data_IF_953989639413
#
_entry.id   IF_953989639413
#
_cell.length_a   1.000
_cell.length_b   1.000
_cell.length_c   1.000
_cell.angle_alpha   90.00
_cell.angle_beta   90.00
_cell.angle_gamma   90.00
#
_symmetry.space_group_name_H-M   'P 1'
#
loop_
_entity.id
_entity.type
_entity.pdbx_description
1 polymer ?
#
# COMPACT_ATOMS: atom_id res chain seq x y z
N UNK A 1 63.64 -7.58 36.17
CA UNK A 1 63.03 -7.65 35.07
C UNK A 1 63.39 -6.94 33.93
N UNK A 2 64.35 -7.36 32.77
CA UNK A 2 64.90 -6.09 32.21
C UNK A 2 63.79 -5.48 31.14
N UNK A 3 64.46 -3.96 30.81
CA UNK A 3 63.77 -2.71 30.41
C UNK A 3 63.46 -3.30 28.52
N UNK A 4 64.01 -4.34 28.67
CA UNK A 4 63.62 -4.74 26.79
C UNK A 4 62.55 -5.70 26.81
N UNK A 5 62.15 -5.82 27.30
CA UNK A 5 60.67 -6.84 27.54
C UNK A 5 59.57 -6.12 27.76
N UNK A 6 59.67 -5.06 28.46
CA UNK A 6 58.77 -4.14 28.15
C UNK A 6 58.63 -3.57 26.97
N UNK A 7 59.62 -2.95 25.86
CA UNK A 7 59.09 -2.32 25.24
C UNK A 7 59.07 -3.20 23.89
N UNK A 8 59.11 -4.77 24.46
CA UNK A 8 58.44 -6.03 22.90
C UNK A 8 56.89 -6.06 23.41
N UNK A 9 56.43 -6.11 24.27
CA UNK A 9 55.39 -6.02 25.01
C UNK A 9 54.38 -4.59 24.40
N UNK A 10 55.00 -3.50 24.90
CA UNK A 10 54.74 -2.27 24.02
C UNK A 10 53.97 -1.98 23.01
N UNK A 11 55.33 -2.62 22.19
CA UNK A 11 55.10 -2.68 20.35
C UNK A 11 54.12 -3.90 19.91
N UNK A 12 53.82 -5.40 20.26
CA UNK A 12 52.62 -5.97 20.21
C UNK A 12 51.31 -5.57 20.59
N UNK A 13 51.61 -4.84 21.61
CA UNK A 13 49.87 -4.44 21.74
C UNK A 13 50.05 -3.66 21.29
N UNK A 14 51.06 -2.44 20.84
CA UNK A 14 50.33 -1.54 19.92
C UNK A 14 50.24 -2.05 17.92
N UNK A 15 50.87 -2.66 17.91
CA UNK A 15 50.67 -3.83 16.46
C UNK A 15 49.65 -4.44 16.14
N UNK A 16 48.82 -4.76 17.47
CA UNK A 16 47.69 -5.77 17.39
C UNK A 16 46.64 -4.78 17.93
N UNK A 17 46.72 -3.61 18.04
CA UNK A 17 45.57 -2.66 17.78
C UNK A 17 45.56 -2.09 16.81
N UNK A 18 46.50 -1.41 16.03
CA UNK A 18 46.84 -0.85 14.81
C UNK A 18 45.95 -2.18 13.63
N UNK A 19 46.46 -3.04 13.92
CA UNK A 19 45.92 -4.63 13.09
C UNK A 19 44.19 -4.84 13.25
N UNK A 20 43.96 -4.70 14.55
CA UNK A 20 42.15 -4.81 14.92
C UNK A 20 41.61 -3.24 14.23
N UNK A 21 42.69 -2.14 14.55
CA UNK A 21 41.50 -1.27 13.95
C UNK A 21 41.92 -1.00 12.57
N UNK A 22 42.54 -2.15 11.20
CA UNK A 22 42.52 -2.16 10.22
C UNK A 22 41.63 -3.06 9.31
N UNK A 23 41.34 -4.12 10.47
CA UNK A 23 40.63 -4.94 10.31
C UNK A 23 39.18 -4.50 10.18
N UNK A 24 38.65 -3.74 11.48
CA UNK A 24 37.44 -2.99 11.68
C UNK A 24 36.98 -2.08 10.68
N UNK A 25 37.79 -1.34 9.95
CA UNK A 25 37.54 0.13 9.77
C UNK A 25 37.98 -0.06 7.97
N UNK A 26 39.23 -1.21 7.30
CA UNK A 26 39.01 -1.12 5.84
C UNK A 26 38.33 -1.48 5.37
N UNK A 27 37.51 -0.36 4.41
CA UNK A 27 36.72 -0.95 3.51
C UNK A 27 37.01 -1.98 2.36
N UNK A 28 36.31 -2.95 2.26
CA UNK A 28 36.17 -4.12 1.71
C UNK A 28 35.38 -3.64 0.27
N UNK A 29 35.71 -4.54 -0.97
CA UNK A 29 34.96 -4.57 -1.60
C UNK A 29 34.30 -5.84 -2.41
N UNK A 30 32.92 -6.17 -2.41
CA UNK A 30 32.51 -7.59 -2.46
C UNK A 30 32.36 -7.97 -3.37
N UNK A 31 33.30 -9.13 -3.58
CA UNK A 31 33.42 -10.06 -4.61
C UNK A 31 32.23 -10.10 -5.55
N UNK A 32 32.12 -10.07 -7.07
CA UNK A 32 31.26 -10.81 -7.68
C UNK A 32 30.11 -12.16 -7.10
N UNK A 33 29.45 -11.26 -6.68
CA UNK A 33 28.01 -12.33 -6.08
C UNK A 33 26.80 -12.00 -5.39
N UNK A 34 26.01 -13.12 -5.16
CA UNK A 34 25.06 -12.64 -4.49
C UNK A 34 24.90 -11.31 -3.23
N UNK A 35 24.78 -9.84 -3.14
CA UNK A 35 25.32 -9.05 -2.35
C UNK A 35 23.97 -9.13 -1.45
N UNK A 36 23.25 -10.53 -1.34
CA UNK A 36 22.28 -10.63 -0.57
C UNK A 36 22.33 -11.35 0.55
N UNK A 37 22.11 -11.40 2.01
CA UNK A 37 21.99 -12.64 2.93
C UNK A 37 21.19 -12.71 3.56
N UNK A 38 20.51 -13.98 3.65
CA UNK A 38 19.48 -14.64 4.02
C UNK A 38 19.65 -15.11 5.52
N UNK A 39 18.68 -14.41 6.43
CA UNK A 39 19.18 -15.01 7.94
C UNK A 39 17.81 -15.84 8.63
N UNK A 40 17.74 -16.92 8.22
CA UNK A 40 16.53 -17.63 9.22
C UNK A 40 16.48 -17.53 10.36
N UNK A 41 16.04 -17.72 11.12
CA UNK A 41 15.47 -17.62 12.48
C UNK A 41 16.17 -18.71 13.10
N UNK A 42 17.11 -18.14 14.51
CA UNK A 42 17.87 -19.20 14.86
C UNK A 42 19.34 -19.02 14.70
N UNK A 43 19.91 -18.51 13.53
CA UNK A 43 20.79 -17.96 12.61
C UNK A 43 21.89 -17.58 13.63
N UNK A 44 23.10 -18.40 14.46
CA UNK A 44 23.61 -17.40 15.23
C UNK A 44 24.86 -16.97 14.88
N UNK A 45 25.42 -15.47 15.44
CA UNK A 45 26.63 -14.82 15.14
C UNK A 45 27.93 -15.27 14.55
N UNK A 46 27.50 -16.88 15.16
CA UNK A 46 29.55 -17.57 14.50
C UNK A 46 28.39 -18.62 13.35
N UNK A 47 27.12 -18.55 13.09
CA UNK A 47 27.09 -19.46 11.40
C UNK A 47 27.08 -18.05 10.86
N UNK A 48 26.58 -17.40 10.90
CA UNK A 48 26.35 -15.89 9.98
C UNK A 48 27.87 -15.26 9.37
N UNK A 49 28.90 -15.23 10.92
CA UNK A 49 30.43 -15.13 10.38
C UNK A 49 30.67 -15.72 9.13
N UNK A 50 30.25 -17.54 9.39
CA UNK A 50 31.36 -18.44 8.87
C UNK A 50 30.76 -18.38 7.03
N UNK A 51 29.57 -18.05 6.97
CA UNK A 51 28.54 -17.20 5.71
C UNK A 51 29.19 -16.60 4.81
N UNK A 52 29.63 -15.16 5.85
CA UNK A 52 30.40 -14.51 5.36
C UNK A 52 31.76 -14.33 4.67
N UNK A 53 32.72 -15.23 5.58
CA UNK A 53 33.83 -15.73 5.25
C UNK A 53 33.89 -16.49 4.21
N UNK A 54 32.84 -17.42 3.92
CA UNK A 54 32.57 -19.00 2.76
C UNK A 54 32.64 -17.72 1.28
N UNK A 55 31.84 -16.64 1.51
CA UNK A 55 31.39 -15.56 0.02
C UNK A 55 32.59 -14.81 0.55
N UNK A 56 33.96 -14.52 1.11
CA UNK A 56 35.00 -13.65 0.55
C UNK A 56 34.44 -12.22 1.11
N UNK A 57 33.29 -11.86 2.10
CA UNK A 57 32.54 -10.88 2.46
C UNK A 57 33.76 -10.64 3.67
N UNK A 58 34.32 -10.92 4.74
CA UNK A 58 35.16 -10.79 6.16
C UNK A 58 36.17 -11.66 5.30
N UNK A 59 37.55 -11.70 6.05
CA UNK A 59 38.67 -12.64 6.17
C UNK A 59 38.64 -13.80 6.88
N UNK A 60 38.04 -13.32 8.38
CA UNK A 60 38.20 -14.24 9.34
C UNK A 60 36.72 -14.23 10.25
N UNK A 61 36.10 -15.56 10.08
CA UNK A 61 34.67 -15.01 10.88
C UNK A 61 34.90 -15.80 12.39
N UNK A 62 35.71 -16.15 13.05
CA UNK A 62 36.67 -15.49 14.25
C UNK A 62 36.64 -14.13 14.55
N UNK A 63 37.70 -13.32 13.97
CA UNK A 63 37.66 -11.92 14.47
C UNK A 63 36.43 -11.40 14.29
N UNK A 64 35.14 -11.47 13.39
CA UNK A 64 33.89 -10.97 13.16
C UNK A 64 33.13 -11.53 14.44
N UNK A 65 33.21 -12.91 15.16
CA UNK A 65 32.80 -13.39 15.93
C UNK A 65 33.12 -12.25 17.42
N UNK A 66 34.51 -12.34 17.40
CA UNK A 66 35.07 -11.38 18.79
C UNK A 66 34.68 -9.89 18.33
N UNK A 67 34.89 -9.26 17.38
CA UNK A 67 34.15 -8.22 17.16
C UNK A 67 32.47 -7.97 18.06
N UNK A 68 31.68 -9.07 17.33
CA UNK A 68 30.71 -8.94 18.03
C UNK A 68 30.26 -9.20 19.79
N UNK A 69 31.09 -10.26 19.91
CA UNK A 69 31.45 -9.99 21.63
C UNK A 69 31.55 -8.69 22.47
N UNK A 70 33.00 -8.29 22.27
CA UNK A 70 33.48 -7.28 22.49
C UNK A 70 32.53 -5.75 22.28
N UNK A 71 31.71 -5.92 21.46
CA UNK A 71 30.69 -4.72 21.51
C UNK A 71 29.56 -5.24 22.50
N UNK A 72 28.98 -6.22 22.84
CA UNK A 72 28.49 -6.84 23.26
C UNK A 72 26.99 -7.28 22.78
N UNK A 73 27.41 -7.50 21.52
CA UNK A 73 26.26 -8.03 20.32
C UNK A 73 26.62 -9.35 19.66
N UNK A 74 27.29 -10.02 20.86
CA UNK A 74 27.34 -11.52 19.87
C UNK A 74 25.90 -12.31 20.37
N UNK A 75 25.00 -12.01 20.78
CA UNK A 75 23.37 -12.56 20.82
C UNK A 75 22.66 -11.49 19.73
N UNK A 76 22.57 -10.41 19.08
CA UNK A 76 22.16 -9.27 18.80
C UNK A 76 21.63 -9.45 17.47
N UNK A 77 21.83 -10.89 16.87
CA UNK A 77 21.61 -10.98 15.39
C UNK A 77 20.16 -10.75 15.05
N UNK A 78 19.93 -10.12 14.34
CA UNK A 78 18.04 -9.67 13.96
C UNK A 78 18.08 -10.76 12.95
N UNK A 79 16.83 -11.64 12.28
CA UNK A 79 16.59 -12.24 11.37
C UNK A 79 15.99 -11.44 10.02
N UNK A 80 16.05 -11.67 8.98
CA UNK A 80 16.29 -11.39 7.74
C UNK A 80 16.74 -11.30 6.40
N UNK A 81 16.22 -10.54 5.46
CA UNK A 81 17.09 -10.40 4.44
C UNK A 81 18.20 -9.16 4.42
N UNK A 82 19.60 -9.48 3.96
CA UNK A 82 20.45 -8.03 4.48
C UNK A 82 21.06 -7.78 2.94
N UNK A 83 21.11 -7.07 2.97
CA UNK A 83 22.13 -6.20 1.81
C UNK A 83 23.32 -5.29 2.25
N UNK A 84 24.41 -5.82 1.66
CA UNK A 84 25.04 -4.74 2.54
C UNK A 84 26.02 -3.61 1.09
N UNK A 85 26.49 -3.00 2.00
CA UNK A 85 27.19 -1.61 0.48
C UNK A 85 28.04 -2.33 0.11
N UNK A 86 28.91 -1.78 -0.95
CA UNK A 86 29.67 -2.36 -1.45
C UNK A 86 30.79 -0.84 -2.01
N UNK A 87 31.83 -0.32 -1.35
CA UNK A 87 32.37 -1.56 -0.56
C UNK A 87 31.76 -1.38 0.81
N UNK A 88 32.07 -2.19 1.94
CA UNK A 88 31.63 -2.24 3.17
C UNK A 88 32.93 -2.76 4.11
N UNK A 89 32.53 -2.72 5.65
CA UNK A 89 33.48 -2.54 6.77
C UNK A 89 32.93 -3.71 7.31
N UNK A 90 33.34 -5.10 7.83
CA UNK A 90 33.06 -5.55 9.11
C UNK A 90 32.18 -4.71 10.23
N UNK A 91 32.17 -3.66 10.61
CA UNK A 91 31.67 -2.96 11.63
C UNK A 91 30.47 -2.31 11.01
N UNK A 92 30.57 -2.20 9.95
CA UNK A 92 28.69 -1.38 8.92
C UNK A 92 27.94 -2.95 8.98
N UNK A 93 28.89 -4.06 8.52
CA UNK A 93 27.87 -5.48 8.61
C UNK A 93 27.57 -5.53 9.68
N UNK A 94 28.22 -5.75 10.72
CA UNK A 94 27.64 -5.96 12.44
C UNK A 94 26.76 -4.74 13.23
N UNK A 95 26.83 -3.81 12.60
CA UNK A 95 25.97 -2.85 13.10
C UNK A 95 24.42 -3.10 12.18
N UNK A 96 24.46 -3.24 10.89
CA UNK A 96 23.39 -3.35 9.60
C UNK A 96 22.58 -4.53 10.40
N UNK A 97 22.97 -5.55 10.81
CA UNK A 97 22.86 -7.04 11.44
C UNK A 97 22.06 -6.98 12.55
N UNK A 98 22.72 -6.01 13.40
CA UNK A 98 22.17 -5.80 14.98
C UNK A 98 21.20 -4.64 15.02
N UNK A 99 21.19 -4.01 14.35
CA UNK A 99 20.26 -2.86 14.10
C UNK A 99 18.78 -3.10 13.51
N UNK A 100 18.82 -4.38 12.50
CA UNK A 100 17.94 -5.12 11.81
C UNK A 100 17.41 -4.07 10.88
N UNK A 101 18.60 -3.30 10.27
CA UNK A 101 18.41 -3.18 8.64
C UNK A 101 18.34 -3.83 7.33
N UNK A 102 16.96 -4.48 7.20
CA UNK A 102 16.47 -5.61 6.78
C UNK A 102 16.07 -4.99 5.30
N UNK A 103 16.06 -6.03 4.45
CA UNK A 103 15.71 -5.66 2.91
C UNK A 103 13.86 -5.27 3.03
N UNK A 104 13.35 -4.26 2.40
CA UNK A 104 12.47 -4.21 2.44
C UNK A 104 11.93 -4.18 1.21
N UNK A 105 10.26 -4.62 0.47
CA UNK A 105 9.79 -4.80 -0.15
C UNK A 105 8.21 -3.84 -0.42
N UNK A 106 8.12 -2.73 -1.39
CA UNK A 106 7.04 -2.18 -1.27
C UNK A 106 5.73 -3.00 -2.12
N UNK A 107 4.71 -2.77 -1.16
CA UNK A 107 3.50 -2.79 -1.71
C UNK A 107 2.26 -1.74 -1.76
N UNK A 108 1.79 -1.90 -3.15
CA UNK A 108 0.57 -0.25 -3.11
C UNK A 108 -0.41 -0.62 -3.35
N UNK A 109 -1.45 -0.25 -2.65
CA UNK A 109 -2.65 -0.33 -2.34
C UNK A 109 -3.04 0.50 -2.89
N UNK A 110 -4.14 0.62 -4.24
CA UNK A 110 -4.14 1.70 -5.33
C UNK A 110 -5.51 1.83 -4.64
N UNK A 111 -6.06 3.31 -4.61
CA UNK A 111 -7.24 3.68 -4.59
C UNK A 111 -8.38 3.87 -5.62
N UNK A 112 -9.65 3.31 -5.45
CA UNK A 112 -10.38 2.17 -6.38
C UNK A 112 -10.49 1.22 -6.47
N UNK A 113 -9.32 0.17 -5.63
CA UNK A 113 -9.20 -1.01 -6.19
C UNK A 113 -10.49 -1.78 -5.42
N UNK A 114 -10.85 -2.97 -5.53
CA UNK A 114 -12.17 -4.06 -5.21
C UNK A 114 -10.86 -4.76 -3.90
N UNK A 115 -11.50 -5.76 -3.53
CA UNK A 115 -11.04 -6.34 -2.49
C UNK A 115 -10.34 -7.80 -3.54
N UNK A 116 -10.83 -7.55 -4.57
CA UNK A 116 -10.37 -8.93 -5.40
C UNK A 116 -8.90 -8.38 -6.03
N UNK A 117 -8.58 -7.06 -6.45
CA UNK A 117 -7.64 -6.65 -7.12
C UNK A 117 -6.11 -6.42 -5.82
N UNK A 118 -6.80 -5.95 -4.71
CA UNK A 118 -5.78 -6.18 -3.43
C UNK A 118 -5.48 -7.63 -2.99
N UNK A 119 -6.04 -8.29 -3.64
CA UNK A 119 -5.80 -10.56 -3.42
C UNK A 119 -4.76 -10.78 -4.45
N UNK A 120 -4.91 -9.94 -5.42
CA UNK A 120 -4.47 -10.58 -6.65
C UNK A 120 -2.60 -9.82 -6.67
N UNK A 121 -2.93 -8.39 -5.90
CA UNK A 121 -1.66 -7.77 -5.93
C UNK A 121 -1.05 -8.27 -4.55
N UNK A 122 -1.65 -8.90 -3.25
CA UNK A 122 -0.74 -9.60 -2.28
C UNK A 122 -0.49 -10.84 -3.13
N UNK A 123 -0.85 -11.89 -3.83
CA UNK A 123 -0.76 -12.86 -4.52
C UNK A 123 0.60 -12.59 -5.34
N UNK A 124 1.19 -11.42 -5.91
CA UNK A 124 2.09 -10.94 -7.07
C UNK A 124 3.15 -10.67 -6.28
N UNK A 125 3.46 -10.18 -4.14
CA UNK A 125 4.30 -9.69 -4.10
C UNK A 125 5.33 -10.48 -3.75
N UNK A 126 6.70 -9.94 -3.95
CA UNK A 126 7.48 -10.91 -4.30
C UNK A 126 7.85 -11.12 -2.35
N UNK A 127 8.36 -12.73 -2.31
CA UNK A 127 8.81 -12.89 -0.96
C UNK A 127 7.94 -12.48 0.17
N UNK A 128 6.80 -12.01 -0.12
CA UNK A 128 5.13 -12.26 0.50
C UNK A 128 4.92 -13.55 0.80
N UNK A 129 4.75 -14.17 1.91
CA UNK A 129 4.00 -15.36 2.36
C UNK A 129 1.93 -15.38 1.99
N UNK A 130 1.49 -15.57 1.37
CA UNK A 130 0.61 -15.39 0.96
C UNK A 130 -0.48 -16.51 1.45
N UNK A 131 -0.42 -15.93 2.95
CA UNK A 131 -1.78 -16.73 4.00
C UNK A 131 -3.15 -17.02 3.99
N UNK A 132 -3.13 -15.94 2.87
CA UNK A 132 -4.92 -16.19 2.99
C UNK A 132 -5.43 -16.61 1.61
N UNK A 133 -3.91 -17.38 0.63
CA UNK A 133 -4.16 -17.94 -0.98
C UNK A 133 -5.42 -19.28 -0.26
N UNK A 134 -6.12 -19.48 -1.86
CA UNK A 134 -7.59 -20.03 -1.14
C UNK A 134 -8.30 -19.68 -0.60
N UNK A 135 -8.10 -19.06 0.73
CA UNK A 135 -9.24 -19.02 1.40
C UNK A 135 -10.80 -17.93 1.26
N UNK A 136 -11.67 -18.30 1.63
CA UNK A 136 -12.77 -17.57 1.47
C UNK A 136 -13.17 -16.44 1.66
N UNK A 137 -13.84 -15.53 1.87
CA UNK A 137 -14.00 -13.95 2.56
C UNK A 137 -14.09 -14.15 4.13
N UNK A 138 -14.86 -15.07 4.04
CA UNK A 138 -15.48 -15.71 6.02
C UNK A 138 -14.13 -15.75 6.78
N UNK A 139 -13.11 -16.60 5.86
CA UNK A 139 -12.11 -17.43 6.86
C UNK A 139 -10.91 -15.66 6.60
N UNK A 140 -11.17 -15.20 5.53
CA UNK A 140 -10.43 -14.04 5.62
C UNK A 140 -10.63 -12.85 6.70
N UNK A 141 -11.81 -12.49 6.69
CA UNK A 141 -12.41 -12.01 7.94
C UNK A 141 -12.49 -12.65 9.28
N UNK A 142 -12.27 -13.73 9.42
CA UNK A 142 -11.90 -14.63 10.89
C UNK A 142 -10.26 -14.00 10.83
N UNK A 143 -9.50 -14.40 10.25
CA UNK A 143 -7.97 -13.62 10.60
C UNK A 143 -7.54 -12.79 10.74
N UNK A 144 -8.43 -11.53 10.13
CA UNK A 144 -8.60 -10.06 10.64
C UNK A 144 -9.49 -9.64 11.66
N UNK A 145 -10.30 -10.77 12.53
CA UNK A 145 -11.01 -10.57 13.29
C UNK A 145 -11.73 -9.25 12.99
N UNK A 146 -12.52 -9.48 11.31
CA UNK A 146 -13.58 -8.51 11.12
C UNK A 146 -14.81 -9.20 11.20
N UNK A 147 -16.34 -8.09 11.39
CA UNK A 147 -17.23 -8.34 11.23
C UNK A 147 -17.64 -7.70 10.00
N UNK A 148 -17.78 -6.59 9.18
CA UNK A 148 -17.67 -5.95 8.32
C UNK A 148 -17.10 -6.84 6.71
N UNK A 149 -17.56 -6.15 5.83
CA UNK A 149 -17.16 -6.70 4.57
C UNK A 149 -15.95 -6.44 4.49
N UNK A 150 -14.69 -7.21 3.53
CA UNK A 150 -13.57 -6.82 3.09
C UNK A 150 -13.51 -5.50 2.11
N UNK A 151 -14.19 -5.23 1.17
CA UNK A 151 -14.41 -4.19 0.61
C UNK A 151 -14.68 -3.14 1.14
N UNK A 152 -13.30 -2.19 0.46
CA UNK A 152 -12.95 -0.79 1.18
C UNK A 152 -12.48 -0.97 2.57
N UNK A 153 -12.00 -2.05 3.00
CA UNK A 153 -11.98 -2.10 4.40
C UNK A 153 -9.98 -1.67 4.67
N UNK A 154 -9.56 -1.59 3.60
CA UNK A 154 -8.18 -1.51 3.56
C UNK A 154 -7.71 0.24 3.25
N UNK A 155 -7.14 0.73 3.83
CA UNK A 155 -6.44 2.58 3.33
C UNK A 155 -5.14 1.67 1.97
N UNK A 156 -5.40 2.38 0.91
CA UNK A 156 -5.02 2.66 -0.05
C UNK A 156 -3.56 3.45 0.18
N UNK A 157 -2.46 2.59 0.16
CA UNK A 157 -0.90 3.60 0.56
C UNK A 157 -0.11 2.65 0.26
N UNK A 158 1.19 2.60 0.45
CA UNK A 158 2.55 1.68 0.04
C UNK A 158 3.24 1.21 1.20
N UNK A 159 2.73 0.01 1.51
CA UNK A 159 3.38 -1.10 2.86
C UNK A 159 4.29 -1.50 2.30
N UNK A 160 5.32 -1.29 3.14
CA UNK A 160 6.49 -1.76 3.17
C UNK A 160 6.66 -3.23 4.20
N UNK A 161 7.23 -4.47 3.67
CA UNK A 161 7.35 -5.48 3.96
C UNK A 161 8.52 -6.13 4.47
N UNK A 162 9.31 -7.02 4.84
CA UNK A 162 10.19 -7.55 5.10
C UNK A 162 9.85 -9.21 4.39
N UNK A 163 11.08 -9.61 4.30
CA UNK A 163 10.88 -11.25 3.32
C UNK A 163 9.96 -12.57 4.44
N UNK A 164 8.77 -13.17 4.04
CA UNK A 164 8.40 -14.20 4.58
C UNK A 164 7.44 -12.89 5.10
N UNK A 165 7.23 -11.88 5.48
CA UNK A 165 5.45 -11.15 6.36
C UNK A 165 4.39 -11.88 5.37
N UNK A 166 3.27 -12.21 6.08
CA UNK A 166 1.98 -12.40 5.89
C UNK A 166 1.51 -11.20 5.22
N UNK A 167 0.57 -12.00 4.08
CA UNK A 167 -0.59 -11.08 3.47
C UNK A 167 -1.66 -10.80 4.86
N UNK A 168 -1.90 -11.31 5.67
CA UNK A 168 -2.58 -11.22 6.73
C UNK A 168 -2.23 -9.77 7.79
N UNK A 169 -0.45 -9.61 7.70
CA UNK A 169 0.47 -8.73 8.66
C UNK A 169 0.51 -7.56 8.02
N UNK A 170 0.00 -7.35 6.45
CA UNK A 170 0.36 -6.09 5.51
C UNK A 170 -1.58 -5.35 5.62
N UNK A 171 -2.39 -5.99 5.39
CA UNK A 171 -3.77 -5.89 5.42
C UNK A 171 -4.24 -5.34 6.95
N UNK A 172 -3.59 -6.02 7.81
CA UNK A 172 -3.69 -5.18 9.13
C UNK A 172 -3.06 -4.36 9.60
N UNK A 173 -1.95 -4.01 8.85
CA UNK A 173 -1.57 -2.40 8.78
C UNK A 173 -2.56 -1.38 8.55
N UNK A 174 -2.82 -2.11 6.96
CA UNK A 174 -3.68 -1.55 6.03
C UNK A 174 -4.97 -0.86 6.57
N UNK A 175 -5.71 -1.49 7.04
CA UNK A 175 -6.94 -1.91 8.04
C UNK A 175 -6.81 -0.92 9.33
N UNK A 176 -5.65 -0.80 9.84
CA UNK A 176 -5.55 0.32 11.00
C UNK A 176 -5.49 1.23 10.59
N UNK A 177 -4.56 1.79 10.02
CA UNK A 177 -4.05 2.82 8.86
C UNK A 177 -5.56 3.62 8.62
N UNK A 178 -6.57 2.63 7.84
CA UNK A 178 -7.74 3.28 7.70
C UNK A 178 -8.93 3.53 9.17
N UNK A 179 -8.84 2.56 9.48
CA UNK A 179 -9.43 3.60 11.18
C UNK A 179 -9.06 4.08 12.01
N UNK A 180 -7.65 4.57 11.49
CA UNK A 180 -6.99 6.11 12.21
C UNK A 180 -7.37 7.22 11.13
N UNK A 181 -7.41 6.94 10.02
CA UNK A 181 -8.11 8.16 8.87
C UNK A 181 -9.42 8.63 8.83
N UNK A 182 -10.06 7.70 8.95
CA UNK A 182 -11.87 7.48 9.14
C UNK A 182 -12.16 7.90 10.24
N UNK A 183 -11.24 7.56 11.87
CA UNK A 183 -11.52 8.11 13.15
C UNK A 183 -11.31 9.93 13.61
N UNK A 184 -10.33 9.96 12.55
CA UNK A 184 -9.75 11.77 12.55
C UNK A 184 -10.93 12.19 11.62
N UNK A 185 -11.35 12.08 10.50
CA UNK A 185 -12.39 12.70 10.15
C UNK A 185 -13.34 12.53 10.29
N UNK A 186 -14.10 11.72 10.71
CA UNK A 186 -15.07 11.32 11.31
C UNK A 186 -15.78 12.26 12.28
N UNK A 187 -14.63 12.88 13.03
CA UNK A 187 -14.74 13.60 14.65
C UNK A 187 -14.94 15.23 13.91
N UNK A 188 -14.41 15.16 12.81
CA UNK A 188 -14.62 16.65 12.47
C UNK A 188 -15.33 16.72 11.24
N UNK A 189 -16.38 15.79 10.84
CA UNK A 189 -16.98 15.96 9.65
C UNK A 189 -18.18 16.80 9.85
N UNK A 190 -19.07 17.57 8.76
CA UNK A 190 -20.02 18.54 8.40
C UNK A 190 -20.81 18.06 9.36
N UNK A 191 -21.50 19.10 9.55
CA UNK A 191 -23.13 18.63 10.91
C UNK A 191 -24.17 18.67 9.59
N UNK A 192 -24.67 17.75 10.13
CA UNK A 192 -25.99 17.50 9.54
C UNK A 192 -26.11 16.37 8.17
N UNK A 193 -24.99 15.96 8.35
CA UNK A 193 -24.86 14.63 7.12
C UNK A 193 -25.81 13.99 7.07
N UNK A 194 -26.17 13.09 5.43
CA UNK A 194 -27.13 11.74 5.87
C UNK A 194 -26.94 10.78 6.12
N UNK A 195 -25.64 10.60 6.44
CA UNK A 195 -24.71 8.92 6.48
C UNK A 195 -24.67 9.50 8.28
N UNK A 196 -24.81 8.64 9.06
CA UNK A 196 -25.13 8.15 10.28
C UNK A 196 -23.49 7.67 11.14
N UNK A 197 -23.00 6.92 10.01
CA UNK A 197 -21.95 6.01 10.72
C UNK A 197 -20.38 6.01 10.05
N UNK A 198 -19.62 5.76 10.57
CA UNK A 198 -18.42 5.87 9.71
C UNK A 198 -18.53 4.71 8.50
N UNK A 199 -19.10 3.66 8.72
CA UNK A 199 -19.68 2.80 7.87
C UNK A 199 -19.80 3.30 6.41
N UNK A 200 -21.28 4.20 6.73
CA UNK A 200 -21.77 4.97 5.33
C UNK A 200 -21.34 6.26 4.84
N UNK A 201 -20.34 6.70 5.86
CA UNK A 201 -19.12 7.32 5.07
C UNK A 201 -18.19 6.55 4.47
N UNK A 202 -17.61 5.53 5.19
CA UNK A 202 -16.72 4.44 4.36
C UNK A 202 -17.55 4.09 2.66
N UNK A 203 -18.83 3.76 2.52
CA UNK A 203 -19.61 3.75 1.33
C UNK A 203 -19.82 4.77 0.56
N UNK A 204 -20.21 5.62 0.93
CA UNK A 204 -20.01 7.42 0.41
C UNK A 204 -18.48 7.69 -0.43
N UNK A 205 -17.55 7.58 -0.08
CA UNK A 205 -16.16 7.62 -0.12
C UNK A 205 -16.07 7.00 -1.26
N UNK A 206 -16.02 5.70 -0.81
CA UNK A 206 -15.86 4.71 -2.30
C UNK A 206 -16.69 4.99 -3.50
N UNK A 207 -17.80 5.52 -3.86
CA UNK A 207 -18.37 6.67 -4.52
C UNK A 207 -18.14 7.33 -5.32
N UNK A 208 -17.45 8.37 -4.27
CA UNK A 208 -16.56 9.38 -4.88
C UNK A 208 -15.38 9.06 -5.13
N UNK A 209 -14.88 8.04 -4.58
CA UNK A 209 -13.16 7.26 -5.32
C UNK A 209 -13.44 7.18 -6.87
N UNK A 210 -14.25 6.81 -7.16
CA UNK A 210 -14.73 5.98 -8.06
C UNK A 210 -15.29 6.99 -9.52
N UNK A 211 -16.20 8.35 -9.06
CA UNK A 211 -16.67 8.84 -9.80
C UNK A 211 -15.74 9.93 -10.43
N UNK A 212 -14.34 10.44 -10.03
CA UNK A 212 -13.78 11.19 -10.32
C UNK A 212 -12.58 10.91 -9.98
N UNK A 213 -11.09 11.22 -11.05
CA UNK A 213 -9.77 11.16 -11.03
C UNK A 213 -9.28 12.91 -10.16
N UNK A 214 -10.58 14.10 -10.67
CA UNK A 214 -9.94 14.92 -10.09
C UNK A 214 -10.24 15.50 -8.54
N UNK A 215 -9.10 15.94 -8.39
CA UNK A 215 -9.33 16.26 -6.56
C UNK A 215 -10.01 17.09 -6.40
N UNK A 216 -9.96 18.29 -7.49
CA UNK A 216 -10.39 19.59 -6.73
C UNK A 216 -12.36 19.11 -6.93
N UNK A 217 -12.89 18.66 -7.76
CA UNK A 217 -13.93 18.42 -7.56
C UNK A 217 -15.14 17.05 -7.16
N UNK A 218 -14.06 16.37 -6.02
CA UNK A 218 -14.39 15.26 -5.21
C UNK A 218 -15.61 15.94 -4.14
N UNK A 219 -15.34 16.82 -3.64
CA UNK A 219 -16.01 17.54 -2.64
C UNK A 219 -17.58 17.77 -3.03
N UNK A 220 -17.62 18.44 -4.42
CA UNK A 220 -18.75 18.96 -4.82
C UNK A 220 -19.52 17.91 -5.63
N UNK A 221 -18.94 16.80 -5.72
CA UNK A 221 -19.59 15.68 -6.03
C UNK A 221 -20.23 14.79 -4.50
N UNK A 222 -19.36 14.84 -3.87
CA UNK A 222 -20.09 14.55 -2.45
C UNK A 222 -20.99 15.27 -2.10
N UNK A 223 -21.40 16.58 -2.38
CA UNK A 223 -22.14 17.32 -2.08
C UNK A 223 -23.36 17.34 -2.66
N UNK A 224 -23.24 16.60 -4.21
CA UNK A 224 -24.38 16.05 -5.09
C UNK A 224 -24.80 15.09 -4.41
N UNK A 225 -24.30 14.08 -4.13
CA UNK A 225 -24.87 12.51 -3.19
C UNK A 225 -25.28 12.81 -1.98
N UNK A 226 -24.64 14.07 -1.37
CA UNK A 226 -25.26 14.12 0.27
C UNK A 226 -26.99 14.97 -0.11
N UNK A 227 -27.05 15.97 -1.20
CA UNK A 227 -28.28 16.88 -1.69
C UNK A 227 -29.29 15.65 -1.96
N UNK A 228 -28.88 14.51 -2.80
CA UNK A 228 -29.77 13.09 -3.52
C UNK A 228 -30.19 12.48 -2.32
N UNK A 229 -29.24 12.05 -1.18
CA UNK A 229 -29.58 11.46 -0.33
C UNK A 229 -30.70 11.89 0.89
N UNK A 230 -30.28 13.28 0.89
CA UNK A 230 -31.37 14.39 1.91
C UNK A 230 -32.76 14.31 1.20
N UNK A 231 -32.79 14.39 -0.17
CA UNK A 231 -34.30 14.17 -0.91
C UNK A 231 -35.01 12.83 -1.19
N UNK A 232 -34.16 11.91 -0.79
CA UNK A 232 -34.30 10.58 -1.20
C UNK A 232 -34.38 10.23 -2.67
N UNK A 233 -33.69 10.60 -3.31
CA UNK A 233 -33.06 10.34 -4.55
C UNK A 233 -32.51 9.36 -4.79
N UNK A 234 -32.12 8.57 -6.27
CA UNK A 234 -31.58 7.61 -6.23
C UNK A 234 -30.12 7.86 -6.59
N UNK A 235 -29.07 7.21 -6.15
CA UNK A 235 -27.91 8.29 -6.73
C UNK A 235 -27.25 7.78 -7.75
N UNK A 236 -27.58 6.69 -8.72
CA UNK A 236 -27.24 6.47 -10.11
C UNK A 236 -25.98 6.90 -10.27
N UNK A 237 -24.94 6.14 -9.72
CA UNK A 237 -23.58 6.14 -10.39
C UNK A 237 -23.12 5.43 -10.71
N UNK A 238 -22.74 5.11 -11.92
CA UNK A 238 -22.18 4.01 -12.91
C UNK A 238 -21.21 3.25 -12.51
N UNK A 239 -19.90 3.31 -11.66
CA UNK A 239 -19.32 2.86 -10.72
C UNK A 239 -19.98 1.95 -9.93
N UNK A 240 -21.21 2.01 -9.46
CA UNK A 240 -22.19 0.90 -8.57
C UNK A 240 -22.28 -0.29 -9.32
N UNK A 241 -22.79 -0.39 -10.88
CA UNK A 241 -23.39 -0.89 -12.13
C UNK A 241 -22.13 -2.01 -12.36
N UNK A 242 -20.90 -1.11 -12.72
CA UNK A 242 -19.99 -1.57 -13.12
C UNK A 242 -19.26 -2.47 -11.79
N UNK A 243 -19.03 -2.20 -10.71
CA UNK A 243 -18.95 -2.86 -9.52
C UNK A 243 -19.98 -4.38 -9.25
N UNK A 244 -21.35 -3.93 -9.76
CA UNK A 244 -22.10 -5.12 -9.55
C UNK A 244 -21.95 -6.30 -10.88
N UNK A 245 -21.29 -5.76 -12.00
CA UNK A 245 -21.06 -6.63 -13.46
C UNK A 245 -19.84 -7.10 -13.05
N UNK A 246 -18.73 -6.63 -12.20
CA UNK A 246 -17.58 -7.62 -12.17
C UNK A 246 -17.20 -8.00 -13.87
N UNK A 247 -16.96 -8.88 -13.97
CA UNK A 247 -16.07 -9.34 -15.20
C UNK A 247 -17.26 -9.69 -16.17
N UNK A 248 -18.36 -9.22 -15.98
CA UNK A 248 -19.39 -9.05 -17.42
C UNK A 248 -19.07 -7.59 -17.65
N UNK A 249 -18.48 -6.74 -17.31
CA UNK A 249 -18.14 -5.24 -17.96
C UNK A 249 -16.86 -5.37 -18.49
N UNK A 250 -17.53 -4.79 -19.67
CA UNK A 250 -16.83 -5.07 -21.01
C UNK A 250 -16.45 -3.56 -21.42
N UNK A 251 -16.03 -2.62 -21.04
CA UNK A 251 -15.42 -1.48 -20.88
C UNK A 251 -16.62 -0.31 -21.36
N UNK A 252 -17.90 -0.56 -21.86
CA UNK A 252 -19.10 0.69 -21.61
C UNK A 252 -20.37 -0.24 -20.62
N UNK A 253 -20.90 0.89 -20.04
CA UNK A 253 -22.21 0.11 -19.82
C UNK A 253 -23.36 1.07 -20.77
N UNK A 254 -24.43 -0.34 -20.59
CA UNK A 254 -25.11 -0.14 -21.40
C UNK A 254 -26.68 -0.03 -21.06
N UNK A 255 -27.70 0.09 -21.46
CA UNK A 255 -29.08 0.08 -20.72
C UNK A 255 -29.53 -1.04 -20.08
N UNK A 256 -29.14 -2.21 -20.82
CA UNK A 256 -29.41 -3.79 -20.42
C UNK A 256 -28.59 -3.78 -18.88
N UNK A 257 -27.20 -3.67 -18.71
CA UNK A 257 -26.73 -2.93 -17.89
C UNK A 257 -26.87 -2.36 -16.71
N UNK A 258 -27.79 -1.13 -16.72
CA UNK A 258 -28.25 -0.40 -15.89
C UNK A 258 -29.11 -0.95 -15.64
N UNK A 259 -30.13 -1.65 -16.15
CA UNK A 259 -31.02 -2.73 -15.08
C UNK A 259 -30.65 -4.15 -14.75
N UNK A 260 -29.13 -4.58 -14.47
CA UNK A 260 -28.54 -5.09 -13.79
C UNK A 260 -29.00 -5.35 -12.49
N UNK A 261 -29.91 -6.87 -12.05
CA UNK A 261 -30.20 -6.87 -10.91
C UNK A 261 -29.33 -7.20 -9.55
N UNK A 262 -28.86 -5.95 -8.87
CA UNK A 262 -28.05 -6.29 -7.85
C UNK A 262 -28.07 -5.10 -6.74
N UNK A 263 -28.05 -5.63 -5.77
CA UNK A 263 -28.36 -4.88 -4.27
C UNK A 263 -27.35 -3.57 -4.62
N UNK A 264 -26.25 -3.55 -4.98
CA UNK A 264 -25.37 -2.26 -5.29
C UNK A 264 -26.14 -1.18 -6.76
N UNK A 265 -26.75 -1.81 -7.45
CA UNK A 265 -27.10 -1.03 -8.28
C UNK A 265 -28.19 0.29 -7.86
N UNK A 266 -27.41 1.74 -7.97
CA UNK A 266 -27.50 2.59 -7.16
C UNK A 266 -29.14 3.52 -9.06
N UNK A 267 -29.11 2.50 -9.75
CA UNK A 267 -30.37 2.98 -11.07
C UNK A 267 -31.30 2.37 -10.29
N UNK A 268 -31.82 1.09 -9.16
CA UNK A 268 -32.85 0.62 -9.02
C UNK A 268 -33.01 0.91 -7.77
N UNK A 269 -31.48 0.75 -7.14
CA UNK A 269 -31.88 0.94 -5.19
C UNK A 269 -31.73 2.85 -4.79
N UNK A 270 -32.69 2.80 -3.85
CA UNK A 270 -32.18 4.17 -3.13
C UNK A 270 -31.40 3.69 -1.90
N UNK A 271 -30.92 5.26 -1.58
CA UNK A 271 -29.67 5.18 -0.31
C UNK A 271 -28.70 4.78 -0.82
N UNK A 272 -27.53 4.29 0.01
CA UNK A 272 -26.08 4.08 -0.43
C UNK A 272 -26.58 2.06 -0.36
N UNK A 273 -25.00 1.56 -1.29
CA UNK A 273 -25.12 0.39 -1.34
C UNK A 273 -24.56 -0.62 -0.30
N UNK A 274 -24.80 -1.54 -0.15
CA UNK A 274 -24.64 -2.58 1.14
C UNK A 274 -22.89 -2.14 1.71
N UNK A 275 -22.09 -1.83 0.97
CA UNK A 275 -20.73 -2.08 1.49
C UNK A 275 -20.10 -1.08 0.55
N UNK A 276 -18.79 -0.24 0.62
CA UNK A 276 -17.82 0.06 -0.08
C UNK A 276 -17.75 -0.84 -1.29
N UNK A 277 -17.94 -0.29 -2.28
CA UNK A 277 -17.07 -0.78 -3.99
C UNK A 277 -15.59 -0.64 -4.35
N UNK A 278 -15.11 0.16 -3.47
CA UNK A 278 -13.64 -0.22 -3.60
C UNK A 278 -12.89 0.17 -2.67
N UNK A 279 -11.11 0.33 -2.13
CA UNK A 279 -10.56 1.38 -1.56
C UNK A 279 -10.47 2.48 -1.44
N UNK A 280 -10.91 3.57 -0.68
CA UNK A 280 -11.10 4.94 -0.91
C UNK A 280 -9.86 5.88 -0.22
N UNK A 281 -9.12 7.10 -1.45
CA UNK A 281 -8.20 7.67 -0.48
C UNK A 281 -8.75 8.00 0.64
N UNK A 282 -7.54 9.08 1.19
CA UNK A 282 -7.73 10.08 2.74
C UNK A 282 -8.92 11.31 1.98
N UNK A 283 -8.99 11.35 0.44
CA UNK A 283 -9.34 12.83 0.34
C UNK A 283 -10.75 12.34 -0.48
N UNK A 284 -10.87 11.73 -0.69
CA UNK A 284 -12.69 10.83 -0.61
C UNK A 284 -13.50 10.74 0.20
N UNK A 285 -12.67 10.30 1.41
CA UNK A 285 -13.41 10.28 2.83
C UNK A 285 -13.54 11.45 3.15
N UNK A 286 -12.67 12.52 3.41
CA UNK A 286 -12.70 13.99 3.52
C UNK A 286 -13.68 14.57 2.85
N UNK A 287 -13.95 14.35 1.46
CA UNK A 287 -14.90 15.31 0.86
C UNK A 287 -16.18 14.10 1.54
N UNK A 288 -16.60 12.86 1.69
CA UNK A 288 -17.81 12.14 1.64
C UNK A 288 -18.18 13.15 3.22
N UNK A 289 -17.37 13.75 4.05
CA UNK A 289 -17.14 13.71 5.34
C UNK A 289 -17.51 15.08 5.28
N UNK A 290 -16.92 16.06 4.63
CA UNK A 290 -16.85 17.66 4.24
C UNK A 290 -17.02 18.10 2.91
N UNK A 291 -18.68 18.08 2.32
CA UNK A 291 -18.78 18.24 0.93
C UNK A 291 -19.04 19.31 0.88
N UNK A 292 -19.10 20.04 -0.33
CA UNK A 292 -19.17 21.58 -0.39
C UNK A 292 -20.96 21.66 -0.24
N UNK A 293 -20.57 22.91 -0.06
CA UNK A 293 -22.22 23.20 -0.01
C UNK A 293 -22.43 23.55 -1.38
N UNK A 294 -23.46 23.13 -2.11
CA UNK A 294 -23.93 22.99 -3.43
C UNK A 294 -25.26 23.03 -3.51
N UNK A 295 -26.02 23.59 -4.81
CA UNK A 295 -27.49 22.83 -4.51
C UNK A 295 -27.81 21.88 -5.86
N UNK A 296 -26.34 21.69 -6.68
CA UNK A 296 -26.71 20.36 -7.32
C UNK A 296 -27.05 19.47 -7.51
N UNK A 297 -27.98 18.99 -8.09
CA UNK A 297 -28.57 17.55 -7.87
C UNK A 297 -28.09 16.34 -9.11
N UNK A 298 -27.11 17.18 -10.25
CA UNK A 298 -26.70 16.35 -11.10
C UNK A 298 -25.10 16.71 -11.69
N UNK A 299 -24.56 15.94 -12.07
CA UNK A 299 -23.69 16.25 -13.19
C UNK A 299 -23.00 15.34 -14.04
N UNK A 300 -22.69 15.62 -15.15
CA UNK A 300 -22.34 14.99 -16.52
C UNK A 300 -20.98 15.27 -16.41
N UNK A 301 -19.44 13.86 -17.49
CA UNK A 301 -18.62 14.49 -17.61
C UNK A 301 -18.17 15.48 -18.93
N UNK A 302 -17.50 16.16 -18.94
CA UNK A 302 -16.94 16.98 -20.19
C UNK A 302 -16.30 16.19 -20.66
N UNK A 303 -15.97 15.10 -21.25
CA UNK A 303 -15.46 14.62 -22.32
C UNK A 303 -13.71 14.75 -22.27
N UNK A 304 -13.42 16.01 -21.47
CA UNK A 304 -12.00 16.79 -21.45
C UNK A 304 -11.82 16.51 -19.93
N UNK A 305 -11.94 15.56 -19.12
CA UNK A 305 -11.82 15.58 -17.92
C UNK A 305 -11.85 16.32 -17.03
N UNK A 306 -13.57 16.59 -16.87
CA UNK A 306 -14.33 17.14 -15.66
C UNK A 306 -15.65 16.86 -15.80
N UNK A 307 -16.48 17.40 -14.87
CA UNK A 307 -18.04 17.16 -14.94
C UNK A 307 -18.32 18.86 -14.55
N UNK A 308 -19.28 19.33 -15.30
CA UNK A 308 -20.42 20.51 -15.38
C UNK A 308 -21.62 19.87 -14.55
N UNK A 309 -22.33 20.72 -13.32
CA UNK A 309 -23.18 20.16 -12.21
C UNK A 309 -24.20 21.46 -12.65
N UNK A 310 -25.47 20.75 -12.18
CA UNK A 310 -26.72 21.02 -12.41
C UNK A 310 -27.80 21.20 -11.29
N UNK A 311 -28.06 22.06 -11.04
CA UNK A 311 -29.57 22.16 -10.03
C UNK A 311 -30.53 21.32 -10.25
N UNK A 312 -31.12 21.47 -11.76
CA UNK A 312 -32.28 20.99 -12.21
C UNK A 312 -32.00 19.80 -13.35
N UNK A 313 -33.24 19.04 -13.76
CA UNK A 313 -33.27 18.16 -14.78
C UNK A 313 -32.99 18.43 -15.50
N UNK A 314 -33.70 19.95 -15.95
CA UNK A 314 -33.50 20.59 -17.29
C UNK A 314 -32.00 21.10 -17.90
N UNK A 315 -31.14 21.63 -16.97
CA UNK A 315 -29.53 22.00 -17.11
C UNK A 315 -28.87 20.97 -17.20
N UNK A 316 -29.49 19.63 -16.99
CA UNK A 316 -28.60 18.56 -16.48
C UNK A 316 -28.78 17.73 -18.26
N UNK A 317 -30.12 17.93 -18.78
CA UNK A 317 -30.47 17.69 -19.86
C UNK A 317 -29.68 18.22 -21.47
N UNK A 318 -29.70 19.68 -20.91
CA UNK A 318 -28.74 20.96 -21.95
C UNK A 318 -27.48 20.58 -21.60
N UNK A 319 -27.09 20.41 -20.86
CA UNK A 319 -25.57 19.77 -20.56
C UNK A 319 -24.95 18.50 -21.04
N UNK A 320 -25.83 17.23 -21.23
CA UNK A 320 -25.69 16.20 -21.51
C UNK A 320 -25.45 16.47 -23.44
N UNK A 321 -26.90 17.51 -23.66
CA UNK A 321 -26.51 17.40 -25.22
C UNK A 321 -25.62 18.72 -25.67
N UNK A 322 -24.97 19.25 -24.62
CA UNK A 322 -23.44 19.94 -25.31
C UNK A 322 -22.90 19.34 -25.54
N UNK A 323 -22.19 18.54 -24.07
CA UNK A 323 -21.20 17.75 -24.24
C UNK A 323 -21.19 16.25 -24.84
N UNK A 324 -22.02 15.42 -24.43
CA UNK A 324 -22.02 14.07 -25.12
C UNK A 324 -22.23 13.97 -26.62
N UNK A 325 -23.10 15.05 -27.24
CA UNK A 325 -23.14 15.45 -28.64
C UNK A 325 -21.88 15.79 -29.15
N UNK A 326 -20.91 16.15 -28.14
CA UNK A 326 -19.68 17.18 -28.99
C UNK A 326 -18.54 15.89 -29.03
N UNK A 327 -18.53 14.43 -28.08
CA UNK A 327 -17.59 13.59 -27.99
C UNK A 327 -18.24 12.51 -28.61
N UNK A 328 -17.61 12.76 -29.86
CA UNK A 328 -17.62 11.26 -30.75
C UNK A 328 -16.24 10.06 -30.70
N UNK A 329 -15.90 10.41 -28.98
CA UNK A 329 -14.95 9.49 -28.28
C UNK A 329 -16.13 8.60 -27.41
N UNK A 330 -15.73 7.16 -27.37
CA UNK A 330 -16.28 6.93 -26.01
C UNK A 330 -15.38 6.98 -25.01
N UNK A 331 -16.34 7.36 -24.03
CA UNK A 331 -16.27 7.85 -22.52
C UNK A 331 -14.86 6.98 -22.36
N UNK A 332 -13.54 7.57 -21.89
CA UNK A 332 -12.71 6.46 -21.41
C UNK A 332 -12.49 6.49 -20.37
N UNK A 333 -13.33 5.72 -19.30
CA UNK A 333 -12.94 5.13 -18.17
C UNK A 333 -11.51 5.01 -17.66
N UNK A 334 -11.09 5.98 -17.01
CA UNK A 334 -9.53 5.67 -16.91
C UNK A 334 -8.95 4.73 -16.44
N UNK A 335 -8.81 4.02 -16.94
CA UNK A 335 -7.84 2.74 -16.95
C UNK A 335 -7.05 2.89 -15.58
N UNK A 336 -7.12 2.23 -14.69
CA UNK A 336 -5.87 2.49 -13.27
C UNK A 336 -4.36 2.30 -14.26
N UNK A 337 -3.88 3.22 -14.02
CA UNK A 337 -2.66 3.28 -14.45
C UNK A 337 -1.45 2.09 -13.98
N UNK A 338 -1.73 1.18 -14.98
CA UNK A 338 -0.73 -0.25 -14.38
C UNK A 338 0.43 -0.10 -13.84
N UNK A 339 1.29 -0.31 -13.07
CA UNK A 339 2.86 -0.88 -12.55
C UNK A 339 3.27 -0.53 -13.78
N UNK A 340 4.31 0.39 -14.42
CA UNK A 340 5.17 0.58 -14.94
C UNK A 340 6.31 -1.38 -15.26
N UNK A 341 6.24 -1.84 -16.14
CA UNK A 341 7.04 -2.69 -16.40
C UNK A 341 8.25 -2.59 -15.87
N UNK A 342 8.56 -2.91 -14.95
CA UNK A 342 10.39 -3.08 -14.39
C UNK A 342 10.65 -4.30 -15.25
N UNK A 343 11.57 -4.24 -16.22
CA UNK A 343 12.03 -5.18 -16.77
C UNK A 343 12.57 -5.55 -17.94
N UNK A 344 12.96 -4.63 -18.96
CA UNK A 344 13.90 -5.42 -20.07
C UNK A 344 15.05 -4.20 -21.15
N UNK A 345 15.86 -4.10 -20.07
CA UNK A 345 16.84 -3.64 -20.79
C UNK A 345 18.11 -3.77 -20.45
N UNK A 346 18.65 -5.15 -20.47
CA UNK A 346 20.18 -5.71 -20.56
C UNK A 346 20.24 -6.64 -21.36
N UNK A 347 20.17 -6.38 -22.34
CA UNK A 347 21.17 -7.86 -23.89
C UNK A 347 21.34 -6.61 -24.44
N UNK A 348 23.08 -6.41 -24.66
CA UNK A 348 24.15 -6.45 -25.09
C UNK A 348 25.58 -5.94 -24.69
#
# INVERSE_FOLDING_TARGET
>A
MHPLFKWGLGALILGGLSAAGWYLLADRPLHPGPKTFHLPDGTTMRTFAKQLQERHVIDSANAFVALAELMGEGRALKTGVYRFADPTTPLDILHTVVTGQVVEYPLTLVPGWTFHEVRQALARAPHLSDDIKGQSHAQVRAALHMHASLEGAFFPDTYYYTYGATATSVLARARRRLRTVLGNDWLTRALHLPVRTPQQALILASLIERETAKAGERRKIGGVFVNRLRLGMRLETDPTVIFSLGKRYHGVITSADLAFPSPYNTYLHYGLPPTPIGLCSARALYAALHPDKTRALYFVATGRGGHVFSDTLQEQDEAIREYELDSTAPAAVPKPRGARRIGQDHAN
#
